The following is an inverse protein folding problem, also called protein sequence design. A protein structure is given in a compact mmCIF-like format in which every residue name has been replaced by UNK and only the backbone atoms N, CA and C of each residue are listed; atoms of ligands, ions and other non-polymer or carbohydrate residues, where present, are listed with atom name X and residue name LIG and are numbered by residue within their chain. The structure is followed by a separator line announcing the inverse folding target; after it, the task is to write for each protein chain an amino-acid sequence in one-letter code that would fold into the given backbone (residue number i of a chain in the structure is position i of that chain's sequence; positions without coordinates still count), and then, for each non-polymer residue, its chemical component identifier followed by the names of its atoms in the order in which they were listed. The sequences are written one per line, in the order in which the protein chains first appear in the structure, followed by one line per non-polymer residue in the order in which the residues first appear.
data_IF_591740350503
#
_entry.id   IF_591740350503
#
_cell.length_a   1.000
_cell.length_b   1.000
_cell.length_c   1.000
_cell.angle_alpha   90.00
_cell.angle_beta   90.00
_cell.angle_gamma   90.00
#
_symmetry.space_group_name_H-M   'P 1'
#
loop_
_entity.id
_entity.type
_entity.pdbx_description
1 polymer ?
#
# COMPACT_ATOMS: atom_id res chain seq x y z
N UNK A 1 -1.48 6.99 1.69
CA UNK A 1 -2.93 7.41 1.45
C UNK A 1 -3.43 7.70 -0.07
N UNK A 2 -3.82 6.62 -0.50
CA UNK A 2 -4.24 6.93 -2.00
C UNK A 2 -5.81 6.56 -2.18
N UNK A 3 -6.39 7.29 -3.31
CA UNK A 3 -7.85 7.49 -3.53
C UNK A 3 -8.14 6.23 -4.67
N UNK A 4 -6.97 5.30 -4.87
CA UNK A 4 -7.12 4.43 -6.09
C UNK A 4 -8.06 3.76 -6.15
N UNK A 5 -7.97 2.11 -6.39
CA UNK A 5 -9.01 1.05 -6.64
C UNK A 5 -9.36 0.55 -5.19
N UNK A 6 -8.19 0.49 -4.27
CA UNK A 6 -8.75 -0.62 -2.63
C UNK A 6 -8.77 -1.72 -3.08
N UNK A 7 -9.01 -2.44 -2.30
CA UNK A 7 -9.09 -3.92 -1.87
C UNK A 7 -10.20 -4.48 -1.16
N UNK A 8 -11.13 -5.80 -1.35
CA UNK A 8 -11.93 -6.25 -0.88
C UNK A 8 -10.95 -7.24 -0.19
N UNK A 9 -11.67 -7.96 0.96
CA UNK A 9 -10.62 -8.94 1.81
C UNK A 9 -10.24 -10.18 0.99
N UNK A 10 -10.95 -10.39 0.04
CA UNK A 10 -10.30 -11.57 -1.04
C UNK A 10 -9.36 -11.44 -1.66
N UNK A 11 -9.19 -9.77 -2.10
CA UNK A 11 -8.28 -9.72 -2.59
C UNK A 11 -6.62 -8.88 -1.65
N UNK A 12 -7.13 -8.95 -0.90
CA UNK A 12 -5.95 -8.77 0.03
C UNK A 12 -5.09 -10.01 0.62
N UNK A 13 -6.18 -10.91 0.67
CA UNK A 13 -5.49 -12.45 0.83
C UNK A 13 -4.92 -13.07 -0.32
N UNK A 14 -5.24 -12.81 -1.85
CA UNK A 14 -5.25 -12.76 -2.82
C UNK A 14 -3.30 -12.01 -3.20
N UNK A 15 -3.13 -10.91 -2.77
CA UNK A 15 -2.76 -9.86 -3.28
C UNK A 15 -1.36 -9.74 -2.27
N UNK A 16 -1.59 -9.57 -0.63
CA UNK A 16 -1.05 -9.53 0.37
C UNK A 16 -0.81 -10.71 1.21
N UNK A 17 -1.46 -11.74 0.99
CA UNK A 17 -0.89 -12.97 1.68
C UNK A 17 -0.25 -13.98 1.24
N UNK A 18 -0.67 -14.13 0.03
CA UNK A 18 0.47 -15.29 -0.79
C UNK A 18 1.79 -14.59 -1.69
N UNK A 19 2.46 -14.75 -0.83
CA UNK A 19 4.24 -14.19 -1.37
C UNK A 19 4.32 -15.62 -1.96
N UNK A 20 4.75 -14.55 -3.25
CA UNK A 20 5.14 -15.24 -4.37
C UNK A 20 4.50 -16.41 -5.67
N UNK A 21 3.32 -16.19 -5.45
CA UNK A 21 1.88 -16.33 -6.88
C UNK A 21 2.36 -15.37 -7.10
N UNK A 22 2.05 -15.42 -8.70
CA UNK A 22 2.19 -14.16 -9.76
C UNK A 22 1.18 -13.65 -10.05
N UNK A 23 0.83 -12.98 -8.97
CA UNK A 23 -0.55 -11.82 -8.99
C UNK A 23 -0.23 -10.47 -9.99
N UNK A 24 1.07 -10.01 -10.32
CA UNK A 24 1.58 -8.94 -10.94
C UNK A 24 1.52 -9.59 -12.29
N UNK A 25 1.10 -10.83 -12.91
CA UNK A 25 1.48 -11.09 -14.15
C UNK A 25 -0.06 -11.30 -14.49
N UNK A 26 -0.44 -11.71 -13.70
CA UNK A 26 -2.58 -12.31 -13.35
C UNK A 26 -2.80 -10.77 -13.54
N UNK A 27 -2.35 -9.48 -12.90
CA UNK A 27 -3.09 -7.86 -12.97
C UNK A 27 -2.87 -7.72 -14.41
N UNK A 28 -1.22 -7.76 -14.59
CA UNK A 28 -1.02 -7.17 -16.19
C UNK A 28 -1.73 -7.89 -17.51
N UNK A 29 -2.04 -9.49 -16.71
CA UNK A 29 -2.88 -10.01 -18.14
C UNK A 29 -4.19 -9.62 -17.96
N UNK A 30 -4.55 -9.09 -17.00
CA UNK A 30 -6.50 -8.53 -16.85
C UNK A 30 -6.06 -7.13 -17.75
N UNK A 31 -5.18 -6.50 -17.68
CA UNK A 31 -5.17 -4.77 -17.41
C UNK A 31 -4.31 -4.67 -18.73
N UNK A 32 -4.11 -5.24 -19.75
CA UNK A 32 -3.43 -5.28 -20.88
C UNK A 32 -2.98 -4.14 -21.67
N UNK A 33 -4.38 -3.02 -22.06
CA UNK A 33 -4.55 -2.42 -22.56
C UNK A 33 -3.99 -0.81 -22.02
N UNK A 34 -3.45 -0.93 -20.20
CA UNK A 34 -2.56 -0.20 -19.72
C UNK A 34 -1.45 -0.85 -19.47
N UNK A 35 -0.94 -2.11 -20.03
CA UNK A 35 0.31 -2.29 -19.13
C UNK A 35 1.29 -1.37 -19.17
N UNK A 36 1.77 -0.15 -19.82
CA UNK A 36 2.62 0.74 -20.01
C UNK A 36 2.91 1.63 -18.66
N UNK A 37 1.49 1.55 -18.20
CA UNK A 37 1.40 2.28 -17.01
C UNK A 37 1.31 1.62 -15.58
N UNK A 38 1.54 0.88 -15.62
CA UNK A 38 1.52 -0.37 -14.07
C UNK A 38 3.13 -0.49 -14.13
N UNK A 39 3.81 0.31 -12.83
CA UNK A 39 4.87 0.21 -12.43
C UNK A 39 5.68 -1.28 -12.02
N UNK A 40 4.51 -2.09 -11.60
CA UNK A 40 4.86 -2.86 -10.18
C UNK A 40 4.37 -4.45 -11.64
N UNK A 41 5.81 -5.48 -11.57
CA UNK A 41 5.48 -6.45 -12.24
C UNK A 41 6.04 -7.62 -11.74
N UNK A 42 6.59 -7.55 -9.73
CA UNK A 42 7.41 -9.10 -9.13
C UNK A 42 6.15 -9.27 -8.07
N UNK A 43 5.13 -8.20 -7.98
CA UNK A 43 4.58 -8.41 -6.46
C UNK A 43 5.26 -8.58 -5.28
N UNK A 44 6.39 -8.29 -4.98
CA UNK A 44 7.32 -7.97 -4.21
C UNK A 44 7.26 -6.42 -3.12
N UNK A 45 7.14 -5.65 -3.94
CA UNK A 45 7.34 -4.42 -3.43
C UNK A 45 6.83 -3.43 -2.34
N UNK A 46 5.56 -4.46 -1.55
CA UNK A 46 5.30 -4.29 -0.54
C UNK A 46 5.93 -4.70 0.80
N UNK A 47 5.91 -5.80 0.78
CA UNK A 47 7.08 -6.72 1.70
C UNK A 47 8.47 -5.67 1.86
N UNK A 48 8.86 -4.78 0.90
CA UNK A 48 9.92 -3.43 1.41
C UNK A 48 9.74 -2.95 2.58
N UNK A 49 8.23 -2.83 3.17
CA UNK A 49 8.03 -2.31 4.50
C UNK A 49 8.34 -2.67 5.70
N UNK A 50 8.65 -4.08 5.49
CA UNK A 50 9.28 -4.97 6.65
C UNK A 50 10.93 -4.70 6.77
N UNK A 51 11.47 -3.97 5.76
CA UNK A 51 12.85 -3.55 6.03
C UNK A 51 13.43 -2.37 6.97
N UNK A 52 11.79 -1.74 6.94
CA UNK A 52 12.28 -0.41 8.09
C UNK A 52 10.67 -0.42 9.16
N UNK A 53 10.16 -1.19 9.33
CA UNK A 53 8.79 -1.44 10.31
C UNK A 53 8.74 -2.21 10.91
N UNK A 54 8.69 -2.42 12.08
CA UNK A 54 8.68 -3.52 13.28
C UNK A 54 6.60 -3.95 12.87
N UNK A 55 5.82 -3.27 12.18
CA UNK A 55 4.60 -3.62 12.29
C UNK A 55 3.88 -3.08 11.06
N UNK A 56 3.30 -3.18 10.17
CA UNK A 56 2.29 -2.56 9.23
C UNK A 56 0.94 -3.18 9.25
N UNK A 57 0.05 -2.03 9.13
CA UNK A 57 -1.38 -2.07 8.43
C UNK A 57 -1.48 -1.47 7.53
N UNK A 58 -2.52 -2.00 6.55
CA UNK A 58 -3.38 -1.53 5.72
C UNK A 58 -4.89 -1.31 6.10
N UNK A 59 -5.39 0.06 6.06
CA UNK A 59 -6.36 0.19 5.90
C UNK A 59 -7.03 0.35 3.88
N UNK A 60 -8.23 -0.20 3.75
CA UNK A 60 -8.53 -0.47 2.54
C UNK A 60 -10.11 -0.72 2.42
N UNK A 61 -10.74 -0.16 0.85
CA UNK A 61 -11.91 -0.14 0.68
C UNK A 61 -11.74 -0.10 -0.76
N UNK A 62 -12.75 -1.34 -1.21
CA UNK A 62 -12.57 -1.43 -2.59
C UNK A 62 -13.72 0.04 -3.11
N UNK A 63 -13.52 0.12 -4.37
CA UNK A 63 -14.12 0.46 -5.70
C UNK A 63 -15.45 0.15 -5.96
N UNK A 64 -15.72 -1.31 -5.23
CA UNK A 64 -16.94 -1.87 -6.11
C UNK A 64 -18.25 -1.17 -4.70
N UNK A 65 -19.25 -1.77 -5.69
CA UNK A 65 -20.14 -0.82 -4.51
C UNK A 65 -20.66 -1.93 -3.46
N UNK A 66 -21.18 -1.47 -2.53
CA UNK A 66 -21.33 -2.44 -1.21
C UNK A 66 -19.70 -2.60 -0.63
N UNK A 67 -18.74 -2.41 -0.84
CA UNK A 67 -17.78 -2.68 -0.37
C UNK A 67 -17.37 -2.46 1.33
N UNK A 68 -17.15 -3.36 1.69
CA UNK A 68 -16.91 -3.72 3.24
C UNK A 68 -15.67 -2.83 3.42
N UNK A 69 -15.04 -2.15 4.10
CA UNK A 69 -13.38 -1.75 4.65
C UNK A 69 -13.09 -3.00 5.12
N UNK A 70 -11.87 -3.07 5.30
CA UNK A 70 -10.98 -4.12 5.26
C UNK A 70 -9.49 -3.52 6.09
N UNK A 71 -9.41 -4.00 7.21
CA UNK A 71 -7.61 -3.56 8.00
C UNK A 71 -7.04 -4.94 8.46
N UNK A 72 -5.97 -4.88 7.52
CA UNK A 72 -5.03 -6.04 7.61
C UNK A 72 -3.64 -5.61 8.44
N UNK A 73 -2.85 -6.57 9.38
CA UNK A 73 -2.35 -5.92 10.15
C UNK A 73 -1.08 -6.83 10.69
N UNK A 74 0.38 -6.82 10.34
CA UNK A 74 1.28 -7.95 10.48
C UNK A 74 2.30 -7.26 11.34
N UNK A 75 3.06 -8.14 11.83
CA UNK A 75 4.23 -7.47 12.49
C UNK A 75 5.86 -7.93 11.80
N UNK A 76 5.46 -8.49 10.37
CA UNK A 76 6.95 -9.06 10.26
C UNK A 76 7.11 -10.71 10.51
N UNK A 77 5.87 -11.46 11.62
CA UNK A 77 6.00 -12.45 11.28
C UNK A 77 5.35 -13.69 10.17
N UNK A 78 5.04 -14.59 10.34
CA UNK A 78 4.35 -15.21 8.85
C UNK A 78 3.14 -14.94 9.84
N UNK A 79 2.34 -14.99 11.00
CA UNK A 79 0.88 -14.16 11.53
C UNK A 79 0.50 -13.07 10.97
N UNK A 80 -0.87 -12.96 10.50
CA UNK A 80 -1.11 -11.65 9.86
C UNK A 80 -2.30 -11.63 11.10
N UNK A 81 -3.10 -10.32 10.83
CA UNK A 81 -4.51 -10.90 11.31
C UNK A 81 -5.62 -9.69 9.96
N UNK A 82 -6.64 -9.86 10.23
CA UNK A 82 -7.59 -9.13 8.98
C UNK A 82 -8.93 -8.99 9.75
N UNK A 83 -9.54 -7.68 9.99
CA UNK A 83 -10.60 -7.44 10.49
C UNK A 83 -11.74 -6.35 9.98
N UNK A 84 -12.94 -6.28 10.21
CA UNK A 84 -13.53 -4.94 9.23
C UNK A 84 -13.25 -3.91 10.03
N UNK A 85 -13.12 -3.11 8.70
CA UNK A 85 -13.01 -1.39 9.11
C UNK A 85 -13.92 -0.93 8.77
N UNK A 86 -13.67 0.63 9.79
CA UNK A 86 -14.52 1.70 8.85
C UNK A 86 -13.68 2.65 7.77
N UNK A 87 -13.68 2.84 7.09
CA UNK A 87 -13.19 3.93 5.65
C UNK A 87 -14.28 4.95 5.20
N UNK A 88 -14.59 6.01 5.11
CA UNK A 88 -15.44 6.82 4.53
C UNK A 88 -15.62 6.55 3.24
N UNK A 89 -14.06 6.84 2.11
CA UNK A 89 -13.96 6.81 0.88
C UNK A 89 -12.95 5.41 0.11
N UNK A 90 -13.17 5.25 -0.87
CA UNK A 90 -12.11 4.23 -1.30
C UNK A 90 -10.65 4.30 -1.55
N UNK A 91 -10.16 3.34 -1.82
CA UNK A 91 -8.31 3.49 -1.28
C UNK A 91 -8.19 2.43 -0.85
N UNK A 92 -6.16 2.90 -0.29
CA UNK A 92 -5.49 2.22 0.30
C UNK A 92 -4.96 3.01 1.51
N UNK A 93 -4.86 2.93 2.55
CA UNK A 93 -3.82 3.68 3.38
C UNK A 93 -2.93 2.39 4.16
N UNK A 94 -1.62 3.00 4.30
CA UNK A 94 -0.19 1.95 5.10
C UNK A 94 0.20 2.68 5.70
N UNK A 95 0.02 2.11 7.27
CA UNK A 95 0.70 2.20 8.24
C UNK A 95 2.12 1.59 8.77
N UNK A 96 2.89 2.64 8.44
CA UNK A 96 4.33 1.88 9.15
C UNK A 96 4.76 2.24 10.15
N UNK A 97 4.62 1.30 11.62
CA UNK A 97 5.24 1.46 12.18
C UNK A 97 7.17 1.10 12.10
N UNK A 98 7.31 2.43 12.36
CA UNK A 98 9.00 2.42 12.11
C UNK A 98 9.69 1.86 13.51
N UNK A 99 10.57 0.65 12.80
CA UNK A 99 11.57 0.25 14.14
C UNK A 99 12.41 1.41 14.94
N UNK A 100 13.33 1.11 15.71
CA UNK A 100 14.15 1.68 16.30
C UNK A 100 15.58 2.04 15.42
N UNK A 101 15.87 1.36 14.70
CA UNK A 101 17.15 1.11 13.63
C UNK A 101 17.13 2.08 12.69
N UNK A 102 15.33 2.66 12.16
CA UNK A 102 15.31 2.71 11.26
C UNK A 102 14.25 4.39 11.53
N UNK A 103 14.56 5.22 12.45
CA UNK A 103 13.82 6.44 12.58
C UNK A 103 14.15 7.78 11.73
N UNK A 104 14.91 7.86 11.14
CA UNK A 104 15.34 8.38 9.63
C UNK A 104 14.11 8.44 9.23
N UNK A 105 13.56 7.81 8.72
CA UNK A 105 11.88 8.03 8.08
C UNK A 105 11.28 8.40 8.50
N UNK A 106 10.84 8.78 9.86
CA UNK A 106 10.26 9.73 10.54
C UNK A 106 10.49 10.87 10.23
N UNK A 107 11.99 11.32 9.61
CA UNK A 107 11.79 12.60 9.71
C UNK A 107 11.38 13.34 8.34
N UNK A 108 11.41 14.34 8.62
CA UNK A 108 10.63 15.33 7.57
C UNK A 108 11.68 15.05 6.16
N UNK A 109 12.65 15.59 6.50
CA UNK A 109 14.07 16.27 5.20
C UNK A 109 14.50 14.78 4.95
N UNK A 110 14.34 13.57 5.51
CA UNK A 110 15.05 12.26 4.89
C UNK A 110 13.76 12.03 4.06
N UNK A 111 12.48 12.34 4.16
CA UNK A 111 10.94 11.60 2.90
C UNK A 111 11.14 12.69 1.97
N UNK A 112 11.15 13.98 2.38
CA UNK A 112 11.38 14.88 1.24
C UNK A 112 12.22 15.01 0.25
N UNK A 113 13.27 14.20 0.44
CA UNK A 113 14.45 13.79 -0.09
C UNK A 113 14.45 13.15 -1.16
N UNK A 114 13.61 11.72 -0.60
CA UNK A 114 13.55 10.03 -1.03
C UNK A 114 11.79 10.63 -2.61
N UNK A 115 11.26 11.10 -2.17
CA UNK A 115 9.98 11.91 -2.59
C UNK A 115 10.50 12.19 -3.81
N UNK A 116 11.67 13.52 -3.87
CA UNK A 116 12.81 14.20 -4.84
C UNK A 116 13.34 13.34 -5.89
N UNK A 117 13.83 12.45 -5.22
CA UNK A 117 14.55 11.31 -5.84
C UNK A 117 13.91 10.42 -6.16
N UNK A 118 13.26 9.76 -6.11
CA UNK A 118 12.43 8.50 -6.71
C UNK A 118 10.70 8.84 -7.27
N UNK A 119 10.39 10.13 -7.00
CA UNK A 119 8.55 9.88 -7.02
C UNK A 119 8.66 11.45 -8.02
N UNK A 120 9.99 12.26 -8.69
CA UNK A 120 9.50 13.44 -9.29
C UNK A 120 8.64 13.22 -10.48
N UNK A 121 8.57 12.10 -11.59
CA UNK A 121 7.93 12.15 -12.71
C UNK A 121 7.11 11.44 -12.31
N UNK A 122 6.23 11.20 -11.16
CA UNK A 122 5.30 10.29 -10.92
C UNK A 122 3.89 10.74 -11.40
N UNK A 123 2.93 9.94 -12.61
CA UNK A 123 1.96 10.97 -13.49
C UNK A 123 1.06 11.30 -12.27
N UNK A 124 1.20 11.29 -11.12
CA UNK A 124 -0.17 11.26 -9.79
C UNK A 124 0.95 12.01 -8.93
N UNK A 125 -0.13 13.17 -8.46
CA UNK A 125 0.38 14.49 -7.41
C UNK A 125 0.54 13.38 -6.23
N UNK A 126 1.46 14.02 -5.95
CA UNK A 126 2.26 13.32 -4.44
C UNK A 126 1.42 14.64 -3.07
N UNK A 127 1.30 14.25 -2.08
CA UNK A 127 1.17 15.38 -1.27
C UNK A 127 1.43 14.53 0.16
N UNK A 128 2.56 15.76 0.67
CA UNK A 128 3.53 15.36 1.50
C UNK A 128 3.15 16.30 3.03
N UNK A 129 3.16 15.87 4.14
CA UNK A 129 2.54 16.60 5.20
C UNK A 129 1.43 15.77 6.47
N UNK A 130 1.02 16.53 6.98
CA UNK A 130 -0.20 16.45 7.80
C UNK A 130 -0.99 16.73 6.81
N UNK A 131 -2.41 15.67 7.01
CA UNK A 131 -3.49 15.43 6.09
C UNK A 131 -4.47 16.95 6.25
N UNK A 132 -4.61 18.36 5.51
CA UNK A 132 -5.31 18.98 5.37
C UNK A 132 -6.32 18.69 5.05
N UNK A 133 -7.42 18.99 5.51
CA UNK A 133 -8.89 19.50 4.94
C UNK A 133 -9.26 20.39 4.43
N UNK A 134 -9.86 20.70 2.97
CA UNK A 134 -9.94 21.68 2.31
C UNK A 134 -11.46 21.93 2.42
#
# INVERSE_FOLDING_TARGET
SDRGIGMTAEEVDEYINQIALSSANNFLDKYKDNANAIIGHFGLGFYSTFMVASKVEIVTKSYKEGAQAVKWACDGTPQYTMEEADKADRGTDIVLYIDDENKEFLEKDKIESLLKKYCKFLPIPIVFGKKQEW
#
